data_IF_982992658254
#
_entry.id   IF_982992658254
#
_cell.length_a   1.000
_cell.length_b   1.000
_cell.length_c   1.000
_cell.angle_alpha   90.00
_cell.angle_beta   90.00
_cell.angle_gamma   90.00
#
_symmetry.space_group_name_H-M   'P 1'
#
loop_
_entity.id
_entity.type
_entity.pdbx_description
1 polymer ?
#
# COMPACT_ATOMS: atom_id res chain seq x y z
N UNK A 1 16.05 -4.90 -13.80
CA UNK A 1 15.39 -4.16 -13.05
C UNK A 1 14.39 -4.91 -13.18
N UNK A 2 13.65 -5.57 -12.23
CA UNK A 2 12.38 -6.22 -12.20
C UNK A 2 11.56 -5.55 -11.15
N UNK A 3 10.67 -4.62 -12.11
CA UNK A 3 9.92 -3.59 -11.60
C UNK A 3 8.48 -4.12 -11.74
N UNK A 4 8.64 -5.71 -11.84
CA UNK A 4 7.58 -6.47 -11.13
C UNK A 4 7.70 -6.54 -9.81
N UNK A 5 8.98 -6.97 -9.21
CA UNK A 5 9.34 -7.23 -7.65
C UNK A 5 8.36 -5.66 -7.33
N UNK A 6 9.02 -4.94 -6.99
CA UNK A 6 8.17 -3.76 -6.36
C UNK A 6 7.11 -3.15 -6.68
N UNK A 7 6.73 -3.19 -7.92
CA UNK A 7 5.21 -3.44 -8.08
C UNK A 7 4.71 -4.42 -6.74
N UNK A 8 4.64 -5.46 -7.49
CA UNK A 8 4.45 -6.51 -6.64
C UNK A 8 4.21 -6.11 -4.85
N UNK A 9 5.52 -5.66 -4.22
CA UNK A 9 5.94 -5.23 -2.85
C UNK A 9 5.16 -4.25 -2.40
N UNK A 10 4.95 -3.14 -3.49
CA UNK A 10 3.49 -2.00 -3.11
C UNK A 10 2.36 -2.77 -2.82
N UNK A 11 1.98 -3.43 -3.66
CA UNK A 11 0.44 -3.79 -4.08
C UNK A 11 0.14 -5.11 -2.59
N UNK A 12 1.16 -5.70 -2.23
CA UNK A 12 1.12 -6.12 -0.52
C UNK A 12 0.54 -5.04 0.66
N UNK A 13 1.49 -4.29 0.19
CA UNK A 13 1.94 -2.73 1.12
C UNK A 13 0.34 -2.45 1.37
N UNK A 14 -0.04 -1.91 0.08
CA UNK A 14 -1.21 -1.63 -0.06
C UNK A 14 -2.69 -2.11 0.26
N UNK A 15 -2.79 -3.65 0.12
CA UNK A 15 -3.39 -4.78 0.91
C UNK A 15 -3.73 -4.69 2.23
N UNK A 16 -2.63 -4.90 2.79
CA UNK A 16 -2.32 -4.37 4.10
C UNK A 16 -2.80 -3.07 5.02
N UNK A 17 -2.21 -2.18 4.50
CA UNK A 17 -3.05 -1.22 4.98
C UNK A 17 -5.12 -1.09 4.71
N UNK A 18 -5.23 -1.59 3.53
CA UNK A 18 -6.51 -1.80 3.49
C UNK A 18 -7.20 -3.02 4.56
N UNK A 19 -6.47 -4.09 4.63
CA UNK A 19 -6.84 -4.62 5.78
C UNK A 19 -7.07 -4.31 7.44
N UNK A 20 -6.17 -3.58 7.18
CA UNK A 20 -6.03 -2.88 8.68
C UNK A 20 -7.06 -1.64 8.59
N UNK A 21 -7.35 -1.23 7.60
CA UNK A 21 -8.56 -0.39 7.93
C UNK A 21 -9.96 -1.08 7.86
N UNK A 22 -9.94 -2.17 7.66
CA UNK A 22 -11.19 -3.04 7.86
C UNK A 22 -10.66 -3.97 9.11
N UNK A 23 -9.92 -4.12 9.48
CA UNK A 23 -9.58 -4.40 10.89
C UNK A 23 -9.90 -3.66 11.85
N UNK A 24 -9.94 -2.60 11.63
CA UNK A 24 -10.10 -1.08 12.53
C UNK A 24 -11.94 -0.59 12.66
N UNK A 25 -12.66 -0.65 11.46
CA UNK A 25 -13.78 -0.58 11.45
C UNK A 25 -14.64 -1.89 12.12
N UNK A 26 -14.01 -3.65 11.65
CA UNK A 26 -14.94 -4.02 12.68
C UNK A 26 -14.58 -4.16 14.02
N UNK A 27 -13.32 -3.56 14.18
CA UNK A 27 -13.06 -3.29 16.00
C UNK A 27 -14.56 -2.40 16.49
N UNK A 28 -14.63 -1.39 16.08
CA UNK A 28 -15.50 -0.59 16.22
C UNK A 28 -16.90 -0.99 15.93
N UNK A 29 -17.17 -1.82 15.33
CA UNK A 29 -18.86 -2.26 14.91
C UNK A 29 -19.29 -3.53 15.86
N UNK A 30 -18.22 -4.37 16.02
CA UNK A 30 -18.13 -5.56 16.70
C UNK A 30 -17.48 -5.78 18.11
N UNK A 31 -16.80 -4.77 18.66
CA UNK A 31 -15.70 -4.95 20.00
C UNK A 31 -14.39 -5.40 19.95
N UNK A 32 -13.40 -5.08 20.02
CA UNK A 32 -12.00 -5.95 20.01
C UNK A 32 -12.04 -7.37 21.04
N UNK A 33 -12.96 -7.42 21.34
CA UNK A 33 -13.14 -8.53 22.26
C UNK A 33 -13.41 -9.99 20.93
N UNK A 34 -13.73 -8.94 19.74
CA UNK A 34 -13.85 -10.29 18.87
C UNK A 34 -12.84 -10.76 17.99
N UNK A 35 -13.19 -11.77 17.47
CA UNK A 35 -11.87 -12.83 16.39
C UNK A 35 -11.68 -12.08 15.17
N UNK A 36 -13.07 -11.57 14.83
CA UNK A 36 -12.78 -10.86 13.31
C UNK A 36 -11.93 -9.71 13.02
N UNK A 37 -11.84 -8.63 13.73
CA UNK A 37 -10.52 -7.55 13.63
C UNK A 37 -9.35 -8.08 13.94
N UNK A 38 -8.96 -8.93 14.55
CA UNK A 38 -7.78 -9.87 15.12
C UNK A 38 -7.43 -10.98 13.64
N UNK A 39 -7.95 -11.41 13.19
CA UNK A 39 -8.10 -12.30 12.11
C UNK A 39 -7.27 -11.36 10.78
N UNK A 40 -7.96 -10.36 10.43
CA UNK A 40 -8.17 -9.06 9.78
C UNK A 40 -6.44 -8.37 9.84
N UNK A 41 -5.99 -8.25 10.98
CA UNK A 41 -4.68 -7.26 11.57
C UNK A 41 -3.35 -9.08 11.20
N UNK A 42 -3.88 -9.68 11.76
CA UNK A 42 -2.95 -10.87 11.04
C UNK A 42 -2.57 -11.47 10.22
N UNK A 43 -3.60 -11.34 8.68
CA UNK A 43 -3.68 -11.31 7.51
C UNK A 43 -3.08 -9.88 7.07
N UNK A 44 -3.17 -8.35 7.81
CA UNK A 44 -2.18 -7.51 6.69
C UNK A 44 -1.40 -7.49 7.35
N UNK A 45 -0.70 -8.21 8.74
CA UNK A 45 0.55 -8.34 8.94
C UNK A 45 0.98 -9.51 8.00
N UNK A 46 0.39 -10.15 7.48
CA UNK A 46 1.19 -11.92 6.77
C UNK A 46 1.43 -11.03 5.62
N UNK A 47 0.56 -10.07 4.89
CA UNK A 47 0.84 -9.21 3.73
C UNK A 47 1.60 -8.09 2.97
N UNK A 48 2.03 -7.73 4.67
CA UNK A 48 3.47 -6.67 4.84
C UNK A 48 4.34 -7.65 4.94
N UNK A 49 4.46 -8.46 5.50
CA UNK A 49 5.83 -9.47 5.90
C UNK A 49 5.88 -10.14 4.10
N UNK A 50 4.84 -10.59 3.76
CA UNK A 50 4.95 -10.93 2.16
C UNK A 50 5.63 -9.46 1.14
N UNK A 51 4.98 -8.34 1.03
CA UNK A 51 5.30 -7.11 0.52
C UNK A 51 6.88 -6.80 1.19
N UNK A 52 7.45 -7.14 2.23
CA UNK A 52 8.76 -6.66 2.84
C UNK A 52 9.58 -7.77 2.33
N UNK A 53 9.76 -8.94 2.12
CA UNK A 53 10.00 -9.89 1.41
C UNK A 53 10.28 -9.48 0.07
N UNK A 54 9.33 -9.10 -0.99
CA UNK A 54 9.35 -8.77 -1.86
C UNK A 54 10.41 -7.54 -2.31
N UNK A 55 10.33 -6.72 -1.76
CA UNK A 55 11.14 -5.36 -1.46
C UNK A 55 12.59 -5.47 -1.19
N UNK A 56 12.67 -6.39 -0.22
CA UNK A 56 13.85 -6.88 0.04
C UNK A 56 14.32 -7.77 -1.21
N UNK A 57 13.93 -8.14 -1.82
CA UNK A 57 14.55 -8.95 -3.21
C UNK A 57 14.68 -8.19 -4.59
N UNK A 58 13.81 -7.18 -4.20
CA UNK A 58 14.04 -6.19 -5.38
C UNK A 58 15.34 -5.33 -5.42
N UNK A 59 15.37 -4.90 -4.11
CA UNK A 59 16.69 -4.21 -3.96
C UNK A 59 18.08 -4.58 -3.60
N UNK A 60 18.09 -5.95 -4.04
CA UNK A 60 19.45 -6.92 -4.53
C UNK A 60 19.75 -6.11 -6.10
N UNK A 61 18.93 -5.74 -6.75
CA UNK A 61 19.00 -5.48 -8.21
C UNK A 61 18.78 -3.85 -8.36
N UNK A 62 18.45 -2.95 -7.47
CA UNK A 62 17.90 -1.24 -7.42
C UNK A 62 18.26 -0.55 -6.13
N UNK A 63 18.33 0.63 -6.56
CA UNK A 63 18.78 1.38 -5.29
C UNK A 63 17.76 1.88 -4.31
N UNK A 64 17.57 1.59 -2.96
CA UNK A 64 16.77 1.92 -1.97
C UNK A 64 15.96 3.56 -2.48
N UNK A 65 17.18 4.38 -3.15
CA UNK A 65 16.18 6.05 -3.48
C UNK A 65 15.06 5.90 -4.99
N UNK A 66 15.02 4.73 -4.94
CA UNK A 66 14.44 4.69 -6.38
C UNK A 66 13.31 3.47 -6.00
N UNK A 67 13.50 2.06 -5.45
CA UNK A 67 12.56 1.38 -5.25
C UNK A 67 11.58 1.54 -4.38
N UNK A 68 11.96 2.25 -3.24
CA UNK A 68 10.75 2.55 -1.86
C UNK A 68 10.06 3.93 -2.27
N UNK A 69 10.11 5.06 -3.16
CA UNK A 69 8.91 5.77 -3.29
C UNK A 69 8.17 5.41 -4.21
N UNK A 70 8.79 4.49 -5.20
CA UNK A 70 7.73 3.86 -6.30
C UNK A 70 7.05 2.60 -5.73
N UNK A 71 7.73 1.91 -4.55
CA UNK A 71 6.50 1.28 -3.43
C UNK A 71 5.60 0.94 -2.87
N UNK A 72 5.97 2.65 -2.29
CA UNK A 72 5.00 3.51 -1.59
C UNK A 72 4.16 3.89 -2.88
N UNK A 73 3.70 5.11 -3.57
CA UNK A 73 3.34 4.87 -4.18
C UNK A 73 2.37 4.05 -5.06
N UNK A 74 2.84 2.77 -5.10
CA UNK A 74 1.70 1.92 -5.26
C UNK A 74 0.82 1.84 -4.40
N UNK A 75 1.52 1.18 -3.76
CA UNK A 75 0.86 1.26 -2.24
C UNK A 75 -0.10 2.00 -1.94
N UNK A 76 0.54 3.18 -2.31
CA UNK A 76 -0.81 4.49 -1.93
C UNK A 76 -2.05 4.09 -3.18
N UNK A 77 -1.56 4.15 -4.15
CA UNK A 77 -2.74 3.89 -5.59
C UNK A 77 -3.81 2.70 -5.25
N UNK A 78 -3.34 1.65 -4.30
CA UNK A 78 -3.93 0.30 -4.40
C UNK A 78 -4.80 1.04 -2.71
N UNK A 79 -4.45 1.67 -2.36
CA UNK A 79 -5.67 2.38 -0.87
C UNK A 79 -6.69 3.18 -1.61
N UNK A 80 -6.32 3.82 -2.54
CA UNK A 80 -6.77 4.87 -3.30
C UNK A 80 -7.92 4.44 -4.07
N UNK A 81 -7.66 3.11 -4.83
CA UNK A 81 -8.54 2.52 -5.79
C UNK A 81 -9.61 1.96 -4.68
N UNK A 82 -9.35 1.21 -3.36
CA UNK A 82 -9.97 0.47 -3.23
C UNK A 82 -10.59 1.38 -2.35
N UNK A 83 -10.40 2.98 -1.88
CA UNK A 83 -11.28 3.74 -1.41
C UNK A 83 -12.27 4.50 -2.50
N UNK A 84 -11.67 4.47 -3.78
CA UNK A 84 -12.64 5.41 -5.02
C UNK A 84 -14.06 3.86 -5.11
N UNK A 85 -13.55 2.43 -5.16
CA UNK A 85 -14.41 1.48 -5.41
C UNK A 85 -15.65 1.17 -3.95
N UNK A 86 -15.25 1.92 -2.87
CA UNK A 86 -16.22 1.55 -1.53
C UNK A 86 -16.64 2.38 -1.20
N UNK A 87 -16.42 3.55 -1.59
CA UNK A 87 -16.78 4.56 -1.00
C UNK A 87 -17.47 5.69 -1.74
N UNK A 88 -18.30 5.17 -3.12
CA UNK A 88 -18.69 5.75 -4.34
C UNK A 88 -17.93 6.87 -5.06
N UNK A 89 -17.50 7.63 -4.07
CA UNK A 89 -16.27 9.31 -4.15
C UNK A 89 -15.55 9.41 -3.99
N UNK A 90 -14.20 9.69 -4.61
CA UNK A 90 -12.56 10.05 -4.42
C UNK A 90 -12.94 11.69 -3.61
N UNK A 91 -12.68 12.11 -2.76
CA UNK A 91 -12.72 13.18 -2.83
C UNK A 91 -11.73 13.94 -3.69
N UNK A 92 -11.87 15.09 -4.28
CA UNK A 92 -11.43 15.47 -5.18
C UNK A 92 -9.70 16.16 -4.60
N UNK A 93 -9.50 16.60 -3.57
CA UNK A 93 -8.32 16.96 -3.14
C UNK A 93 -7.48 15.65 -3.14
N UNK A 94 -8.25 14.83 -2.56
CA UNK A 94 -7.02 13.53 -2.48
C UNK A 94 -6.46 13.01 -3.86
N UNK A 95 -7.41 13.05 -4.90
CA UNK A 95 -7.28 12.92 -6.06
C UNK A 95 -6.16 13.71 -6.80
N UNK A 96 -5.97 15.08 -5.87
CA UNK A 96 -4.81 16.33 -6.28
C UNK A 96 -3.72 15.83 -5.66
N UNK A 97 -4.10 15.15 -4.45
CA UNK A 97 -2.51 15.01 -3.57
C UNK A 97 -1.93 13.84 -4.21
N UNK A 98 -2.82 12.83 -4.48
CA UNK A 98 -2.65 11.74 -5.31
C UNK A 98 -1.48 12.02 -6.55
N UNK A 99 -1.64 13.06 -7.17
CA UNK A 99 -1.24 13.47 -8.19
C UNK A 99 0.18 14.07 -8.01
N UNK A 100 0.36 14.99 -7.02
CA UNK A 100 0.81 15.42 -6.16
C UNK A 100 2.43 14.30 -6.39
N UNK A 101 1.75 13.60 -5.40
CA UNK A 101 3.10 12.35 -5.08
C UNK A 101 3.20 11.58 -5.83
N UNK A 102 2.39 11.07 -7.47
CA UNK A 102 3.06 10.62 -8.25
C UNK A 102 4.37 11.27 -9.02
N UNK A 103 3.85 12.87 -8.86
CA UNK A 103 5.04 13.84 -9.63
C UNK A 103 6.20 13.41 -8.92
N UNK A 104 6.21 13.27 -7.80
CA UNK A 104 7.23 13.71 -6.49
C UNK A 104 7.64 12.06 -6.79
N UNK A 105 7.62 11.23 -6.69
CA UNK A 105 7.90 10.05 -7.24
C UNK A 105 8.54 9.72 -8.50
N UNK A 106 8.31 10.11 -9.72
CA UNK A 106 8.41 10.29 -10.76
C UNK A 106 9.98 10.76 -11.12
N UNK A 107 9.50 12.25 -10.18
CA UNK A 107 10.94 13.90 -9.83
C UNK A 107 12.28 12.92 -9.77
N UNK A 108 12.04 11.83 -8.28
CA UNK A 108 12.66 11.09 -7.95
C UNK A 108 13.40 9.97 -8.68
N UNK A 109 12.26 9.12 -9.33
CA UNK A 109 12.71 7.86 -9.86
C UNK A 109 13.13 8.17 -11.38
N UNK A 110 13.33 9.37 -11.60
CA UNK A 110 13.64 9.43 -13.46
C UNK A 110 15.21 8.93 -13.87
N UNK A 111 15.76 9.84 -13.28
CA UNK A 111 16.91 9.88 -12.67
C UNK A 111 18.11 8.67 -12.40
N UNK A 112 17.65 7.18 -12.38
CA UNK A 112 18.29 6.33 -11.54
C UNK A 112 17.82 4.99 -12.39
#
# INVERSE_FOLDING_TARGET
>A
MNWLIVAASGVFGGLASILLRVAALKGIAYGESSVLPWVARAAAVAAYGVGFVLYAAALRKTTLGVAYPAMVAISMLVVLSFTALHERFLNPMQAVGAVVILIGVWMVTRYA
#
